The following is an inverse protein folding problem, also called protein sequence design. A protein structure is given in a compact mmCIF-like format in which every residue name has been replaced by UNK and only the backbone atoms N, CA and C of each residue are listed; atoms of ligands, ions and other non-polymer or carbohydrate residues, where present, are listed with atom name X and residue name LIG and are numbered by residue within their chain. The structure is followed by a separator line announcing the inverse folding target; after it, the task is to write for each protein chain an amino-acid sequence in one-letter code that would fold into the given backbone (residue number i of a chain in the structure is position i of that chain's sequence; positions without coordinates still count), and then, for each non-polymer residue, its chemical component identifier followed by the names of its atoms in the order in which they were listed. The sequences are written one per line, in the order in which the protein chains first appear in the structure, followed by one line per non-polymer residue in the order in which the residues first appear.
data_IF_462419736230
#
_entry.id   IF_462419736230
#
_cell.length_a   1.000
_cell.length_b   1.000
_cell.length_c   1.000
_cell.angle_alpha   90.00
_cell.angle_beta   90.00
_cell.angle_gamma   90.00
#
_symmetry.space_group_name_H-M   'P 1'
#
loop_
_entity.id
_entity.type
_entity.pdbx_description
1 polymer ?
#
# COMPACT_ATOMS: atom_id res chain seq x y z
N UNK A 1 17.81 -12.28 -22.35
CA UNK A 1 16.48 -12.21 -21.51
C UNK A 1 17.48 -13.07 -19.88
N UNK A 2 17.28 -12.32 -18.71
CA UNK A 2 17.43 -12.69 -17.45
C UNK A 2 16.58 -13.41 -16.85
N UNK A 3 17.51 -14.54 -15.91
CA UNK A 3 16.57 -15.40 -15.15
C UNK A 3 15.47 -14.83 -14.46
N UNK A 4 14.41 -15.32 -14.60
CA UNK A 4 13.17 -14.86 -13.54
C UNK A 4 13.53 -14.20 -11.94
N UNK A 5 14.93 -15.37 -11.63
CA UNK A 5 15.06 -15.31 -10.35
C UNK A 5 15.99 -13.82 -10.18
N UNK A 6 17.11 -13.63 -11.23
CA UNK A 6 17.48 -12.08 -11.62
C UNK A 6 16.73 -10.82 -11.44
N UNK A 7 15.57 -11.35 -11.88
CA UNK A 7 14.08 -10.08 -12.30
C UNK A 7 13.78 -9.97 -11.05
N UNK A 8 13.63 -10.72 -9.93
CA UNK A 8 13.02 -10.90 -8.73
C UNK A 8 13.74 -10.20 -7.35
N UNK A 9 14.81 -10.20 -7.68
CA UNK A 9 16.02 -9.70 -7.01
C UNK A 9 16.16 -8.11 -7.46
N UNK A 10 16.67 -7.98 -8.86
CA UNK A 10 16.38 -6.38 -8.99
C UNK A 10 15.32 -5.88 -8.55
N UNK A 11 14.07 -6.24 -8.63
CA UNK A 11 13.09 -5.72 -8.05
C UNK A 11 13.05 -5.55 -6.52
N UNK A 12 13.22 -6.30 -5.59
CA UNK A 12 13.69 -6.32 -4.13
C UNK A 12 14.80 -5.27 -3.90
N UNK A 13 16.33 -5.07 -4.79
CA UNK A 13 16.51 -4.51 -4.70
C UNK A 13 16.21 -2.83 -4.87
N UNK A 14 15.62 -2.82 -6.24
CA UNK A 14 15.39 -1.26 -6.37
C UNK A 14 14.23 -1.31 -5.85
N UNK A 15 13.44 -2.32 -4.78
CA UNK A 15 12.07 -1.44 -3.75
C UNK A 15 13.08 -1.19 -2.73
N UNK A 16 13.80 -1.52 -2.21
CA UNK A 16 14.38 -1.23 -1.20
C UNK A 16 15.28 -0.35 -1.50
N UNK A 17 16.16 0.03 -2.42
CA UNK A 17 17.30 1.63 -2.29
C UNK A 17 15.59 2.46 -2.83
N UNK A 18 14.98 2.54 -3.59
CA UNK A 18 13.54 3.53 -3.55
C UNK A 18 13.43 3.93 -2.18
N UNK A 19 12.88 3.05 -1.47
CA UNK A 19 12.02 3.11 0.15
C UNK A 19 12.89 3.31 0.79
N UNK A 20 14.41 3.33 0.77
CA UNK A 20 15.28 3.38 1.54
C UNK A 20 15.83 4.42 2.51
N UNK A 21 15.74 5.91 0.90
CA UNK A 21 16.05 7.62 1.39
C UNK A 21 14.98 8.23 1.99
N UNK A 22 13.91 8.07 1.90
CA UNK A 22 12.26 8.66 1.88
C UNK A 22 12.46 8.16 3.94
N UNK A 23 12.67 6.72 4.04
CA UNK A 23 12.35 6.44 5.45
C UNK A 23 13.43 6.98 6.18
N UNK A 24 14.05 7.12 5.94
CA UNK A 24 15.68 7.75 6.70
C UNK A 24 15.54 8.89 6.93
N UNK A 25 14.93 9.54 5.90
CA UNK A 25 14.63 11.48 5.77
C UNK A 25 13.39 11.61 7.11
N UNK A 26 12.47 10.35 6.73
CA UNK A 26 11.79 10.83 7.67
C UNK A 26 11.74 10.44 9.28
N UNK A 27 13.03 9.13 9.41
CA UNK A 27 13.18 9.43 10.49
C UNK A 27 14.29 10.38 11.17
N UNK A 28 15.36 10.82 10.56
CA UNK A 28 15.88 11.72 10.80
C UNK A 28 14.62 12.80 11.35
N UNK A 29 13.72 13.53 11.19
CA UNK A 29 12.92 14.08 10.59
C UNK A 29 12.22 14.09 12.53
N UNK A 30 11.94 12.99 12.37
CA UNK A 30 10.65 12.32 13.62
C UNK A 30 11.99 12.51 14.84
N UNK A 31 13.25 11.79 14.26
CA UNK A 31 14.25 11.84 15.64
C UNK A 31 14.67 13.28 16.18
N UNK A 32 14.04 13.97 15.46
CA UNK A 32 14.50 15.89 15.56
C UNK A 32 13.27 16.38 17.00
N UNK A 33 12.32 15.46 16.63
CA UNK A 33 10.90 15.95 17.51
C UNK A 33 11.06 15.35 18.98
N UNK A 34 10.27 16.29 19.63
CA UNK A 34 10.32 16.12 21.35
C UNK A 34 9.86 15.08 21.85
N UNK A 35 10.30 13.59 22.40
CA UNK A 35 10.05 12.58 22.56
C UNK A 35 8.92 12.32 23.63
N UNK A 36 8.91 13.28 24.53
CA UNK A 36 8.01 13.79 25.66
C UNK A 36 6.44 13.71 24.91
N UNK A 37 6.76 14.35 23.65
CA UNK A 37 5.36 14.69 23.43
C UNK A 37 4.62 13.54 22.60
N UNK A 38 5.46 12.41 22.25
CA UNK A 38 4.74 11.26 21.43
C UNK A 38 3.64 10.74 22.10
N UNK A 39 2.82 10.68 21.17
CA UNK A 39 1.69 9.87 21.92
C UNK A 39 1.78 8.48 21.52
N UNK A 40 0.94 7.15 22.48
CA UNK A 40 1.52 5.80 22.37
C UNK A 40 1.50 5.47 20.82
N UNK A 41 2.78 4.84 20.48
CA UNK A 41 2.87 4.34 19.15
C UNK A 41 3.56 5.65 18.42
N UNK A 42 4.17 6.24 18.47
CA UNK A 42 4.75 7.37 17.92
C UNK A 42 3.76 7.88 17.03
N UNK A 43 4.66 9.65 16.45
CA UNK A 43 3.65 10.31 15.39
C UNK A 43 3.15 9.69 14.41
N UNK A 44 3.43 7.85 13.72
CA UNK A 44 3.03 7.46 12.71
C UNK A 44 2.30 6.33 13.30
N UNK A 45 1.84 6.17 14.77
CA UNK A 45 0.73 5.60 15.21
C UNK A 45 1.03 3.88 14.80
N UNK A 46 2.24 3.39 15.17
CA UNK A 46 2.92 2.12 14.86
C UNK A 46 2.35 1.27 15.87
N UNK A 47 1.38 1.12 16.23
CA UNK A 47 0.61 0.19 17.56
C UNK A 47 0.68 -0.85 17.03
N UNK A 48 1.81 -2.17 17.37
CA UNK A 48 1.59 -3.68 17.31
C UNK A 48 -0.17 -4.30 17.86
N UNK A 49 0.63 -4.15 19.28
CA UNK A 49 -0.31 -4.58 20.34
C UNK A 49 -1.46 -3.50 20.37
N UNK A 50 -2.63 -4.89 20.67
CA UNK A 50 -2.78 -6.19 20.31
C UNK A 50 -3.15 -6.01 18.79
N UNK A 51 -2.24 -7.44 18.28
CA UNK A 51 -2.23 -7.45 16.60
C UNK A 51 -3.18 -7.77 16.19
N UNK A 52 -4.05 -8.88 16.84
CA UNK A 52 -5.25 -9.52 16.52
C UNK A 52 -6.25 -8.61 16.11
N UNK A 53 -6.73 -7.27 16.60
CA UNK A 53 -7.85 -6.30 16.32
C UNK A 53 -7.37 -5.55 15.26
N UNK A 54 -6.10 -5.61 14.91
CA UNK A 54 -5.47 -5.03 13.83
C UNK A 54 -5.39 -5.76 12.73
N UNK A 55 -5.72 -7.29 12.59
CA UNK A 55 -5.66 -8.07 12.03
C UNK A 55 -7.52 -8.33 11.52
N UNK A 56 -8.39 -8.17 12.23
CA UNK A 56 -9.36 -7.89 12.68
C UNK A 56 -10.05 -6.67 11.89
N UNK A 57 -9.59 -5.49 11.93
CA UNK A 57 -9.94 -4.71 11.22
C UNK A 57 -9.50 -4.53 10.19
N UNK A 58 -8.29 -4.29 9.88
CA UNK A 58 -7.99 -4.89 8.19
C UNK A 58 -8.77 -5.87 7.45
N UNK A 59 -8.68 -6.45 7.69
CA UNK A 59 -9.63 -7.91 7.25
C UNK A 59 -11.12 -7.33 6.88
N UNK A 60 -12.06 -6.88 8.17
CA UNK A 60 -13.07 -6.49 7.81
C UNK A 60 -13.03 -4.88 6.73
N UNK A 61 -12.02 -4.41 6.83
CA UNK A 61 -12.10 -2.91 6.04
C UNK A 61 -11.78 -4.17 4.72
N UNK A 62 -10.98 -4.96 4.57
CA UNK A 62 -11.11 -5.40 3.61
C UNK A 62 -12.51 -6.35 2.32
N UNK A 63 -13.02 -6.66 3.34
CA UNK A 63 -13.99 -7.46 2.59
C UNK A 63 -15.21 -6.02 2.60
N UNK A 64 -15.45 -4.78 3.25
CA UNK A 64 -16.13 -3.99 2.72
C UNK A 64 -15.80 -2.83 1.80
N UNK A 65 -14.33 -2.98 1.08
CA UNK A 65 -13.89 -2.46 0.30
C UNK A 65 -13.67 -2.88 -1.26
N UNK A 66 -13.81 -4.00 -0.81
CA UNK A 66 -13.46 -5.18 -2.35
C UNK A 66 -14.64 -5.05 -3.40
N UNK A 67 -15.54 -5.15 -2.89
CA UNK A 67 -16.74 -5.20 -4.33
C UNK A 67 -16.44 -3.82 -5.00
N UNK A 68 -16.50 -2.60 -4.13
CA UNK A 68 -16.56 -1.57 -4.84
C UNK A 68 -14.99 -1.37 -5.69
N UNK A 69 -14.13 -2.05 -4.97
CA UNK A 69 -12.96 -2.05 -5.54
C UNK A 69 -13.03 -2.56 -7.38
N UNK A 70 -13.30 -4.17 -6.83
CA UNK A 70 -13.67 -5.07 -8.25
C UNK A 70 -14.98 -4.87 -9.17
N UNK A 71 -15.81 -3.99 -8.51
CA UNK A 71 -16.64 -3.09 -9.52
C UNK A 71 -15.77 -1.83 -10.34
N UNK A 72 -14.96 -1.54 -9.78
CA UNK A 72 -14.69 0.06 -10.31
C UNK A 72 -13.32 -1.01 -11.60
N UNK A 73 -12.43 -1.74 -11.27
CA UNK A 73 -11.83 -2.17 -12.09
C UNK A 73 -12.13 -2.89 -13.69
N UNK A 74 -13.74 -3.64 -13.20
CA UNK A 74 -14.72 -3.99 -14.03
C UNK A 74 -15.05 -2.71 -15.16
N UNK A 75 -15.54 -2.09 -14.30
CA UNK A 75 -15.85 -0.52 -15.34
C UNK A 75 -14.84 -0.04 -16.23
N UNK A 76 -13.40 0.07 -15.90
CA UNK A 76 -12.46 0.36 -16.23
C UNK A 76 -11.88 -0.18 -17.38
N UNK A 77 -11.84 -1.87 -17.03
CA UNK A 77 -11.77 -2.58 -18.43
C UNK A 77 -12.78 -2.41 -19.28
N UNK A 78 -14.02 -2.19 -19.29
CA UNK A 78 -14.77 -1.80 -20.22
C UNK A 78 -14.98 -0.64 -21.17
N UNK A 79 -13.94 0.36 -20.24
CA UNK A 79 -14.34 1.38 -21.13
C UNK A 79 -13.03 1.86 -21.62
N UNK A 80 -11.32 1.70 -21.10
CA UNK A 80 -10.25 1.34 -21.54
C UNK A 80 -9.68 0.46 -21.87
N UNK A 81 -10.35 -1.04 -21.82
CA UNK A 81 -9.64 -2.04 -22.75
C UNK A 81 -9.10 -2.72 -21.28
N UNK A 82 -8.48 -4.16 -21.67
CA UNK A 82 -7.71 -4.37 -21.01
C UNK A 82 -6.22 -4.21 -21.24
N UNK A 83 -5.65 -3.51 -20.40
CA UNK A 83 -4.15 -2.72 -20.49
C UNK A 83 -3.31 -3.77 -20.16
N UNK A 84 -3.74 -4.80 -19.84
CA UNK A 84 -2.50 -6.53 -19.14
C UNK A 84 -2.75 -6.27 -18.07
N UNK A 85 -2.64 -7.04 -16.79
CA UNK A 85 -2.01 -6.99 -15.79
C UNK A 85 -1.10 -6.05 -15.51
N UNK A 86 -1.29 -5.52 -14.50
CA UNK A 86 -0.12 -4.26 -13.64
C UNK A 86 1.21 -4.50 -13.48
N UNK A 87 1.47 -6.05 -13.78
CA UNK A 87 2.91 -6.63 -13.69
C UNK A 87 3.20 -7.63 -14.62
N UNK A 88 4.08 -7.36 -15.63
CA UNK A 88 4.65 -8.27 -16.53
C UNK A 88 5.32 -8.97 -15.97
N UNK A 89 6.02 -8.87 -14.98
CA UNK A 89 6.91 -9.65 -14.14
C UNK A 89 6.47 -10.45 -13.59
N UNK A 90 5.47 -10.61 -12.75
CA UNK A 90 4.38 -11.47 -12.31
C UNK A 90 4.16 -12.20 -12.90
N UNK A 91 3.71 -12.48 -14.22
CA UNK A 91 3.42 -13.24 -15.24
C UNK A 91 4.56 -14.09 -15.72
N UNK A 92 5.95 -13.45 -16.18
CA UNK A 92 6.73 -14.16 -16.49
C UNK A 92 7.59 -15.01 -15.56
N UNK A 93 7.53 -14.26 -14.13
CA UNK A 93 7.55 -15.05 -13.10
C UNK A 93 7.00 -16.79 -13.33
N UNK A 94 5.67 -16.81 -13.02
CA UNK A 94 4.34 -17.72 -13.26
C UNK A 94 4.86 -18.83 -13.99
N UNK A 95 5.30 -18.15 -15.51
CA UNK A 95 5.57 -19.15 -16.52
C UNK A 95 6.91 -19.45 -15.99
N UNK A 96 7.59 -19.45 -15.71
CA UNK A 96 9.07 -19.63 -15.26
C UNK A 96 8.69 -20.75 -14.20
N UNK A 97 7.96 -20.53 -13.51
CA UNK A 97 8.26 -21.71 -12.43
C UNK A 97 8.95 -21.80 -11.48
N UNK A 98 9.58 -20.55 -11.39
CA UNK A 98 10.64 -20.56 -9.79
C UNK A 98 10.24 -20.20 -8.64
N UNK A 99 9.93 -21.18 -7.46
CA UNK A 99 9.62 -20.84 -6.84
C UNK A 99 9.78 -19.79 -5.82
N UNK A 100 11.49 -19.75 -5.55
CA UNK A 100 12.24 -18.36 -4.99
C UNK A 100 12.06 -17.19 -5.61
N UNK A 101 12.09 -16.84 -6.84
CA UNK A 101 11.54 -15.96 -7.62
C UNK A 101 10.33 -15.49 -7.21
N UNK A 102 9.08 -16.45 -7.59
CA UNK A 102 8.19 -16.12 -7.00
C UNK A 102 7.97 -15.46 -4.91
N UNK A 103 8.57 -16.05 -4.66
CA UNK A 103 8.69 -15.25 -3.00
C UNK A 103 9.24 -14.65 -2.90
N UNK A 104 10.21 -13.95 -3.97
CA UNK A 104 10.86 -12.64 -3.42
C UNK A 104 10.03 -11.61 -3.86
N UNK A 105 8.93 -11.87 -5.19
CA UNK A 105 8.27 -11.11 -5.56
C UNK A 105 7.04 -11.00 -4.71
N UNK A 106 6.33 -12.03 -3.84
CA UNK A 106 5.34 -12.10 -3.26
C UNK A 106 5.96 -11.38 -1.81
N UNK A 107 7.09 -11.47 -1.48
CA UNK A 107 7.41 -10.71 -0.19
C UNK A 107 7.66 -9.06 -0.50
N UNK A 108 7.85 -8.40 -1.64
CA UNK A 108 7.92 -7.19 -2.23
C UNK A 108 6.68 -6.96 -2.13
N UNK A 109 5.64 -7.42 -2.56
CA UNK A 109 4.66 -7.05 -3.30
C UNK A 109 3.68 -6.78 -1.97
N UNK A 110 3.25 -7.71 -1.43
CA UNK A 110 2.67 -8.01 -0.34
C UNK A 110 2.81 -7.45 1.06
N UNK A 111 4.35 -7.53 0.87
CA UNK A 111 4.83 -7.02 2.36
C UNK A 111 5.40 -5.57 2.48
N UNK A 112 6.60 -5.83 1.89
CA UNK A 112 7.38 -4.22 1.67
C UNK A 112 6.73 -3.46 0.94
N UNK A 113 5.63 -3.19 -0.12
CA UNK A 113 5.34 -2.38 -0.55
C UNK A 113 3.78 -1.67 0.08
N UNK A 114 3.18 -2.59 1.16
CA UNK A 114 2.04 -2.15 1.81
C UNK A 114 3.25 -1.39 3.29
N UNK A 115 3.71 -2.14 3.67
CA UNK A 115 4.68 -1.18 4.87
C UNK A 115 5.10 0.01 4.38
N UNK A 116 5.84 0.11 3.90
CA UNK A 116 6.26 1.74 2.94
C UNK A 116 5.52 2.83 2.23
N UNK A 117 4.36 2.24 1.95
CA UNK A 117 2.91 2.96 1.21
C UNK A 117 2.23 3.28 1.96
N UNK A 118 1.75 2.34 2.93
CA UNK A 118 1.17 2.65 4.40
C UNK A 118 1.74 3.91 5.24
N UNK A 119 3.13 3.81 5.30
CA UNK A 119 3.71 4.41 5.72
C UNK A 119 3.89 6.14 5.28
N UNK A 120 4.16 6.16 4.41
CA UNK A 120 4.23 7.23 3.48
C UNK A 120 2.40 8.29 3.49
N UNK A 121 1.94 7.34 2.83
CA UNK A 121 0.42 7.53 2.73
C UNK A 121 -0.48 8.06 4.15
N UNK A 122 -0.48 7.29 4.51
CA UNK A 122 -1.48 7.14 5.82
C UNK A 122 -0.52 7.65 7.12
N UNK A 123 0.71 7.58 7.17
CA UNK A 123 1.20 7.92 8.31
C UNK A 123 1.90 9.19 7.77
N UNK A 124 2.13 9.51 6.80
CA UNK A 124 2.74 10.89 6.68
C UNK A 124 1.36 11.92 5.87
N UNK A 125 1.21 11.51 4.95
CA UNK A 125 0.77 12.56 3.97
C UNK A 125 -1.02 12.58 4.18
N UNK A 126 -1.28 11.72 4.59
CA UNK A 126 -2.89 12.02 5.41
C UNK A 126 -2.63 12.74 6.48
N UNK A 127 -2.12 12.68 7.32
CA UNK A 127 -1.81 14.04 8.52
C UNK A 127 -1.56 15.20 8.25
N UNK A 128 -0.70 15.38 7.30
CA UNK A 128 -0.58 16.27 7.07
C UNK A 128 -1.36 17.59 5.86
N UNK A 129 -1.73 16.56 4.74
CA UNK A 129 -3.32 16.88 4.30
C UNK A 129 -4.33 17.50 5.49
N UNK A 130 -4.11 16.56 6.47
CA UNK A 130 -5.84 16.94 7.37
C UNK A 130 -5.38 17.76 8.57
N UNK A 131 -4.14 18.58 8.09
CA UNK A 131 -3.92 20.02 8.99
C UNK A 131 -4.09 21.26 8.04
N UNK A 132 -4.25 21.17 6.56
CA UNK A 132 -4.19 22.26 6.12
C UNK A 132 -5.30 22.46 5.53
N UNK A 133 -6.05 21.51 4.90
CA UNK A 133 -6.84 20.95 4.51
C UNK A 133 -8.29 20.44 4.73
N UNK A 134 -8.16 20.31 6.12
CA UNK A 134 -9.08 19.52 6.98
C UNK A 134 -9.66 17.91 6.69
N UNK A 135 -10.23 17.23 7.14
CA UNK A 135 -10.57 15.67 7.07
C UNK A 135 -10.94 15.27 5.94
N UNK A 136 -12.02 15.91 5.06
CA UNK A 136 -12.34 15.34 3.96
C UNK A 136 -11.91 15.67 2.66
N UNK A 137 -10.75 16.58 2.66
CA UNK A 137 -9.69 16.74 1.47
C UNK A 137 -8.86 15.74 2.13
N UNK A 138 -8.88 15.84 2.65
CA UNK A 138 -7.09 15.12 3.26
C UNK A 138 -7.77 13.38 2.79
N UNK A 139 -8.09 12.65 3.25
CA UNK A 139 -9.11 11.45 2.62
C UNK A 139 -9.07 11.71 1.26
N UNK A 140 -9.64 12.24 0.50
CA UNK A 140 -9.66 12.21 -0.79
C UNK A 140 -8.25 12.61 -1.29
N UNK A 141 -7.51 13.79 -1.00
CA UNK A 141 -6.03 14.11 -1.69
C UNK A 141 -4.98 12.88 -1.35
N UNK A 142 -5.11 11.97 -0.45
CA UNK A 142 -4.38 11.15 0.26
C UNK A 142 -4.58 9.76 -0.60
N UNK A 143 -5.39 9.60 -0.88
CA UNK A 143 -5.76 8.52 -2.13
C UNK A 143 -5.64 8.76 -3.29
N UNK A 144 -5.82 9.91 -3.80
CA UNK A 144 -5.84 10.73 -5.06
C UNK A 144 -4.17 10.16 -5.46
N UNK A 145 -3.48 11.13 -4.74
CA UNK A 145 -1.99 10.68 -4.81
C UNK A 145 -1.49 9.49 -5.04
N UNK A 146 -2.12 8.82 -4.35
CA UNK A 146 -1.91 7.27 -4.03
C UNK A 146 -2.04 6.19 -5.38
N UNK A 147 -3.24 6.89 -5.47
CA UNK A 147 -3.51 6.13 -7.47
C UNK A 147 -3.08 6.23 -8.33
N UNK A 148 -2.83 7.98 -8.28
CA UNK A 148 -1.75 8.63 -8.99
C UNK A 148 -0.43 8.00 -9.33
N UNK A 149 0.27 7.96 -7.81
CA UNK A 149 1.84 6.93 -7.60
C UNK A 149 1.93 5.90 -8.35
N UNK A 150 1.11 5.75 -8.91
CA UNK A 150 1.21 3.64 -9.20
C UNK A 150 1.45 3.89 -10.83
N UNK A 151 1.13 5.41 -11.15
CA UNK A 151 1.38 5.31 -12.96
C UNK A 151 0.24 4.79 -14.16
N UNK A 152 -0.97 3.97 -13.61
CA UNK A 152 -1.82 3.00 -14.08
C UNK A 152 -2.93 3.80 -14.35
N UNK A 153 -3.52 4.30 -15.69
CA UNK A 153 -4.76 4.94 -16.16
C UNK A 153 -5.54 3.50 -15.99
N UNK A 154 -5.59 2.48 -16.28
CA UNK A 154 -5.99 1.30 -16.30
C UNK A 154 -6.92 1.13 -14.54
N UNK A 155 -6.04 1.05 -13.32
CA UNK A 155 -6.24 1.48 -12.23
C UNK A 155 -6.28 2.44 -11.34
N UNK A 156 -6.15 3.75 -11.74
CA UNK A 156 -6.40 4.90 -11.28
C UNK A 156 -7.87 4.66 -10.40
N UNK A 157 -9.02 4.54 -10.74
CA UNK A 157 -10.52 4.21 -10.23
C UNK A 157 -10.18 2.85 -9.24
N UNK A 158 -9.87 2.14 -9.19
CA UNK A 158 -9.88 0.92 -8.27
C UNK A 158 -9.34 1.28 -6.98
N UNK A 159 -7.72 1.62 -7.81
CA UNK A 159 -6.49 2.24 -6.58
C UNK A 159 -7.36 3.30 -5.82
N UNK A 160 -7.80 4.40 -6.58
CA UNK A 160 -8.81 5.61 -5.58
C UNK A 160 -9.60 5.44 -4.45
N UNK A 161 -10.36 4.52 -5.31
CA UNK A 161 -11.66 3.59 -4.42
C UNK A 161 -11.02 3.09 -3.15
N UNK A 162 -9.64 1.71 -3.03
CA UNK A 162 -8.85 1.20 -2.26
C UNK A 162 -8.08 2.57 -1.34
N UNK A 163 -7.73 3.29 -2.08
CA UNK A 163 -6.92 4.64 -1.24
C UNK A 163 -7.84 4.93 -0.37
N UNK A 164 -9.30 5.58 -0.94
CA UNK A 164 -10.35 5.72 0.19
C UNK A 164 -10.74 5.12 1.31
N UNK A 165 -10.35 3.90 1.33
CA UNK A 165 -10.82 2.59 2.15
C UNK A 165 -9.91 2.74 3.17
N UNK A 166 -8.61 2.96 2.46
CA UNK A 166 -7.19 2.70 3.41
C UNK A 166 -7.09 3.88 4.43
N UNK A 167 -7.60 5.25 3.97
CA UNK A 167 -7.54 6.43 4.18
C UNK A 167 -8.47 6.18 5.26
N UNK A 168 -9.96 6.15 5.31
CA UNK A 168 -11.09 5.97 6.41
C UNK A 168 -10.62 5.13 7.03
N UNK A 169 -9.97 3.63 6.80
CA UNK A 169 -9.90 2.74 8.09
C UNK A 169 -8.53 3.25 8.90
N UNK A 170 -7.49 4.17 8.39
CA UNK A 170 -6.83 4.47 9.43
C UNK A 170 -7.34 5.90 10.38
N UNK A 171 -8.26 6.60 10.03
CA UNK A 171 -8.95 7.94 10.72
C UNK A 171 -9.74 6.89 11.65
N UNK A 172 -10.32 5.90 11.43
CA UNK A 172 -11.19 5.35 12.48
C UNK A 172 -10.62 4.33 13.44
N UNK A 173 -9.27 4.03 12.98
CA UNK A 173 -8.57 2.75 13.78
C UNK A 173 -8.22 3.59 14.80
N UNK A 174 -7.63 4.48 14.41
CA UNK A 174 -6.28 5.32 14.75
C UNK A 174 -4.86 4.75 14.77
N UNK A 175 -4.60 3.83 13.61
CA UNK A 175 -3.25 2.91 13.79
C UNK A 175 -2.93 2.80 12.30
N UNK A 176 -1.87 2.70 12.48
CA UNK A 176 -0.81 2.52 10.92
C UNK A 176 -0.97 1.01 10.52
N UNK A 177 -1.03 -0.22 11.58
CA UNK A 177 -1.09 -1.71 11.43
C UNK A 177 -2.16 -2.38 10.83
N UNK A 178 -3.35 -2.01 10.96
CA UNK A 178 -4.72 -2.22 9.71
C UNK A 178 -5.15 -2.07 8.35
N UNK A 179 -4.38 -0.67 7.89
CA UNK A 179 -4.31 -0.41 6.83
C UNK A 179 -3.34 -1.20 6.05
N UNK A 180 -1.87 -1.32 6.58
CA UNK A 180 -0.75 -2.70 6.24
C UNK A 180 -1.49 -3.58 5.85
N UNK A 181 -2.30 -4.29 7.01
CA UNK A 181 -3.40 -5.58 6.46
C UNK A 181 -4.21 -5.64 5.62
N UNK A 182 -4.90 -4.59 5.27
CA UNK A 182 -5.64 -4.33 4.62
C UNK A 182 -5.32 -4.72 3.23
N UNK A 183 -4.02 -3.27 3.26
CA UNK A 183 -3.44 -3.42 1.39
C UNK A 183 -2.57 -4.29 1.17
N UNK A 184 -1.97 -5.58 2.05
CA UNK A 184 -1.36 -6.79 2.05
C UNK A 184 -2.19 -8.04 2.17
N UNK A 185 -3.63 -7.86 2.17
CA UNK A 185 -4.48 -8.54 2.00
C UNK A 185 -4.93 -8.20 0.29
N UNK A 186 -5.06 -7.22 0.23
CA UNK A 186 -5.77 -6.79 -1.31
C UNK A 186 -4.39 -7.60 -2.02
N UNK A 187 -3.01 -7.20 -1.91
CA UNK A 187 -2.65 -7.04 -3.01
C UNK A 187 -1.73 -8.71 -3.11
N UNK A 188 -2.15 -9.56 -1.73
CA UNK A 188 -1.86 -10.96 -1.75
C UNK A 188 -2.77 -11.74 -2.55
N UNK A 189 -4.27 -10.83 -2.41
CA UNK A 189 -5.28 -11.70 -3.41
C UNK A 189 -5.00 -11.32 -4.98
N UNK A 190 -4.84 -10.14 -5.50
CA UNK A 190 -4.09 -9.82 -6.30
C UNK A 190 -3.05 -10.16 -6.86
N UNK A 191 -2.26 -10.83 -6.34
CA UNK A 191 -1.05 -11.64 -6.78
C UNK A 191 -1.03 -13.16 -7.12
N UNK A 192 -2.43 -13.84 -6.90
CA UNK A 192 -2.65 -14.77 -6.83
C UNK A 192 -3.74 -15.31 -7.85
N UNK A 193 -4.27 -13.61 -8.67
CA UNK A 193 -5.01 -13.83 -9.87
C UNK A 193 -4.52 -13.84 -11.07
#
# INVERSE_FOLDING_TARGET
IAAPLNQSVAVLIGYCALATPPLLILKSQLDGLDQRLLPAGGWLQWRVSPWWTALFQGGRAWLMVMPPVVLTGWLMSRFIGDQGGSNPLLEMVLNGSDPLALFLLAITAVVLAPLFEETVFRGVLLPVLGRSFGRGWSVFGSALVFAVAHLSIGELLPLLVLGLGLALLRLSSGRLLPCVVMHALWNGVTFLN
#
